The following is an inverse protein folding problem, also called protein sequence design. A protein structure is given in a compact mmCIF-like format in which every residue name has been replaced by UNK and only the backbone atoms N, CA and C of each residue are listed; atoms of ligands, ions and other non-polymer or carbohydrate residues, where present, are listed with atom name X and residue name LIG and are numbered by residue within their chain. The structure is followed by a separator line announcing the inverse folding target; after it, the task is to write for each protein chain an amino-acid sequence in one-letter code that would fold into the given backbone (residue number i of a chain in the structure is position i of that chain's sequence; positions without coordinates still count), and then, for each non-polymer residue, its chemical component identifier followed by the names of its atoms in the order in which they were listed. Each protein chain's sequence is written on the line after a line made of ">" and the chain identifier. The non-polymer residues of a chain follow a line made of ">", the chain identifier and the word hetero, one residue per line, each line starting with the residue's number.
data_IF_850229583654
#
_entry.id   IF_850229583654
#
_cell.length_a   1.000
_cell.length_b   1.000
_cell.length_c   1.000
_cell.angle_alpha   90.00
_cell.angle_beta   90.00
_cell.angle_gamma   90.00
#
_symmetry.space_group_name_H-M   'P 1'
#
loop_
_entity.id
_entity.type
_entity.pdbx_description
1 polymer ?
#
# COMPACT_ATOMS: atom_id res chain seq x y z
N UNK A 1 7.39 1.40 15.16
CA UNK A 1 6.36 2.05 15.41
C UNK A 1 5.51 2.14 14.56
N UNK A 2 4.22 2.09 14.69
CA UNK A 2 2.83 1.89 13.60
C UNK A 2 3.03 3.00 13.32
N UNK A 3 3.23 3.95 11.84
CA UNK A 3 3.10 5.00 11.33
C UNK A 3 1.61 4.55 10.87
N UNK A 4 1.21 5.92 10.64
CA UNK A 4 -0.48 6.54 10.29
C UNK A 4 -0.25 7.12 8.89
N UNK A 5 -1.82 6.49 8.01
CA UNK A 5 -1.55 8.07 7.22
C UNK A 5 -3.00 8.50 7.16
N UNK A 6 -3.11 9.64 7.21
CA UNK A 6 -4.43 10.45 6.86
C UNK A 6 -4.48 10.66 5.60
N UNK A 7 -5.64 9.84 4.79
CA UNK A 7 -6.33 9.95 3.59
C UNK A 7 -6.74 11.49 2.75
N UNK A 8 -6.81 11.37 1.84
CA UNK A 8 -6.97 12.76 0.84
C UNK A 8 -8.22 12.24 0.17
N UNK A 9 -8.92 13.06 -0.68
CA UNK A 9 -10.14 13.04 -0.70
C UNK A 9 -10.08 12.56 -2.48
N UNK A 10 -10.04 10.80 -2.82
CA UNK A 10 -10.11 10.34 -4.09
C UNK A 10 -8.68 9.86 -3.99
N UNK A 11 -8.20 9.33 -3.00
CA UNK A 11 -7.12 8.49 -2.71
C UNK A 11 -7.50 7.09 -2.98
N UNK A 12 -7.19 6.06 -3.69
CA UNK A 12 -6.95 4.53 -3.46
C UNK A 12 -6.17 4.15 -3.35
N UNK A 13 -6.02 2.80 -3.08
CA UNK A 13 -5.38 1.74 -2.02
C UNK A 13 -4.04 1.82 -2.84
N UNK A 14 -3.82 1.69 -3.74
CA UNK A 14 -2.65 1.50 -5.06
C UNK A 14 -1.74 2.69 -4.50
N UNK A 15 -2.88 3.87 -4.76
CA UNK A 15 -2.09 5.55 -4.83
C UNK A 15 -1.10 5.89 -3.40
N UNK A 16 -2.14 5.04 -2.32
CA UNK A 16 -1.78 5.06 -0.97
C UNK A 16 -0.32 4.25 -0.99
N UNK A 17 -0.32 3.14 -1.36
CA UNK A 17 0.65 2.21 -1.58
C UNK A 17 2.21 2.77 -2.17
N UNK A 18 1.98 3.61 -3.20
CA UNK A 18 2.76 4.00 -4.30
C UNK A 18 3.51 5.48 -3.05
N UNK A 19 2.78 6.21 -2.88
CA UNK A 19 3.38 7.28 -2.03
C UNK A 19 4.02 6.33 -0.91
N UNK A 20 3.34 5.11 -0.34
CA UNK A 20 4.38 4.87 0.80
C UNK A 20 5.59 4.31 1.04
N UNK A 21 5.36 3.64 -0.13
CA UNK A 21 6.20 2.78 -0.35
C UNK A 21 7.27 2.73 -1.69
N UNK A 22 6.51 3.84 -2.57
CA UNK A 22 7.30 3.52 -3.86
C UNK A 22 6.97 2.16 -4.31
N UNK A 23 5.58 1.78 -4.29
CA UNK A 23 5.25 0.76 -4.98
C UNK A 23 3.89 0.50 -4.73
N UNK A 24 3.37 0.12 -5.68
CA UNK A 24 1.44 -0.36 -5.33
C UNK A 24 1.53 -1.43 -4.95
N UNK A 25 2.13 -2.46 -5.05
CA UNK A 25 1.96 -3.61 -4.52
C UNK A 25 1.98 -3.97 -3.00
N UNK A 26 2.43 -3.21 -2.21
CA UNK A 26 2.47 -2.31 -0.99
C UNK A 26 0.79 -2.82 -0.89
N UNK A 27 0.16 -1.84 -1.20
CA UNK A 27 -1.60 -2.36 -0.81
C UNK A 27 -1.69 -3.09 -0.35
N UNK A 28 -1.84 -4.85 -0.73
CA UNK A 28 -1.97 -5.83 -0.11
C UNK A 28 -1.41 -5.62 1.86
N UNK A 29 -0.58 -5.25 1.83
CA UNK A 29 0.08 -5.11 3.32
C UNK A 29 -1.25 -3.86 3.89
N UNK A 30 -1.81 -3.18 3.20
CA UNK A 30 -2.58 -1.77 3.89
C UNK A 30 -4.12 -2.29 4.56
N UNK A 31 -4.18 -2.95 3.40
CA UNK A 31 -5.49 -3.96 3.08
C UNK A 31 -5.46 -4.60 4.74
N UNK A 32 -4.61 -5.68 4.57
CA UNK A 32 -4.27 -6.36 5.99
C UNK A 32 -4.53 -5.88 7.16
N UNK A 33 -3.46 -4.46 7.58
CA UNK A 33 -3.89 -3.56 8.46
C UNK A 33 -4.94 -2.86 8.96
N UNK A 34 -5.82 -3.30 7.95
CA UNK A 34 -7.21 -2.08 8.00
C UNK A 34 -8.33 -3.04 7.65
N UNK A 35 -8.74 -3.99 7.92
CA UNK A 35 -9.61 -4.65 7.61
C UNK A 35 -11.06 -3.85 7.52
N UNK A 36 -11.24 -3.44 8.22
CA UNK A 36 -12.42 -2.58 8.52
C UNK A 36 -12.93 -1.26 7.33
N UNK A 37 -11.73 -1.44 6.29
CA UNK A 37 -11.59 -0.23 5.37
C UNK A 37 -11.37 -1.35 3.83
N UNK A 38 -11.69 -2.61 3.89
CA UNK A 38 -11.38 -3.32 2.76
C UNK A 38 -12.49 -3.39 1.58
N UNK A 39 -13.51 -2.86 1.78
CA UNK A 39 -14.52 -2.88 0.73
C UNK A 39 -14.41 -0.96 0.25
N UNK A 40 -13.56 -0.39 0.71
CA UNK A 40 -13.55 1.06 0.31
C UNK A 40 -12.74 0.94 -1.20
N UNK A 41 -13.31 1.49 -2.26
CA UNK A 41 -12.19 1.44 -3.40
C UNK A 41 -11.98 2.92 -3.53
N UNK A 42 -12.58 3.91 -2.99
CA UNK A 42 -12.40 5.17 -2.89
C UNK A 42 -12.26 5.97 -1.47
N UNK A 43 -11.10 6.64 -0.82
CA UNK A 43 -11.22 7.22 0.54
C UNK A 43 -11.69 8.33 0.61
N UNK A 44 -13.06 9.20 1.50
CA UNK A 44 -12.87 10.37 1.48
C UNK A 44 -11.71 11.03 2.33
N UNK A 45 -11.84 12.25 2.53
CA UNK A 45 -10.68 12.57 3.57
C UNK A 45 -10.80 12.43 4.31
N UNK A 46 -9.61 12.46 5.20
CA UNK A 46 -9.23 11.98 6.96
C UNK A 46 -10.02 10.41 7.77
N UNK A 47 -9.64 10.00 7.06
CA UNK A 47 -9.60 8.68 7.26
C UNK A 47 -7.89 8.57 7.59
N UNK A 48 -8.24 7.99 8.88
CA UNK A 48 -6.56 7.66 9.63
C UNK A 48 -6.12 6.01 9.06
N UNK A 49 -5.42 5.59 8.27
CA UNK A 49 -4.81 4.23 8.70
C UNK A 49 -3.78 3.73 9.36
N UNK A 50 -3.50 2.44 9.39
CA UNK A 50 -2.45 1.92 9.79
C UNK A 50 -1.61 1.82 8.63
N UNK A 51 -0.32 2.15 9.18
CA UNK A 51 0.91 1.81 7.98
C UNK A 51 2.02 0.96 8.38
N UNK A 52 1.88 -0.84 7.93
CA UNK A 52 2.42 -1.35 8.18
C UNK A 52 4.11 -1.20 7.56
N UNK A 53 5.04 -1.96 8.10
CA UNK A 53 6.81 -1.77 7.44
C UNK A 53 6.61 -2.71 6.19
N UNK A 54 6.82 -2.81 4.92
CA UNK A 54 6.76 -2.84 3.40
C UNK A 54 7.68 -3.27 3.12
N UNK A 55 8.59 -4.09 2.60
CA UNK A 55 9.77 -4.42 1.90
C UNK A 55 9.27 -5.16 0.17
N UNK A 56 9.60 -4.07 -0.19
CA UNK A 56 9.22 -4.86 -1.84
C UNK A 56 10.02 -6.06 -2.15
N UNK A 57 9.39 -6.34 -3.19
CA UNK A 57 9.83 -8.00 -3.21
C UNK A 57 11.04 -7.87 -4.36
N UNK A 58 12.58 -7.55 -4.05
CA UNK A 58 13.26 -7.58 -5.34
C UNK A 58 13.09 -9.59 -6.65
N UNK A 59 12.62 -8.85 -7.87
CA UNK A 59 12.57 -9.53 -8.75
C UNK A 59 14.54 -10.30 -8.94
N UNK A 60 15.02 -11.32 -8.64
CA UNK A 60 16.08 -11.36 -8.62
C UNK A 60 16.02 -12.48 -9.59
N UNK A 61 15.03 -12.67 -9.85
CA UNK A 61 14.68 -14.11 -11.16
C UNK A 61 14.50 -13.50 -12.94
N UNK A 62 16.03 -12.57 -12.95
CA UNK A 62 15.88 -12.58 -14.42
C UNK A 62 16.13 -14.17 -14.99
N UNK A 63 15.08 -14.13 -16.14
CA UNK A 63 14.97 -15.56 -17.04
C UNK A 63 16.28 -15.51 -17.28
N UNK A 64 16.40 -17.50 -17.45
CA UNK A 64 17.44 -17.67 -17.98
C UNK A 64 18.33 -17.20 -19.08
N UNK A 65 17.44 -16.50 -20.36
CA UNK A 65 17.99 -16.17 -21.23
C UNK A 65 18.31 -14.58 -21.33
N UNK A 66 18.86 -14.09 -20.11
CA UNK A 66 18.35 -12.71 -19.56
C UNK A 66 20.20 -12.79 -18.86
N UNK A 67 20.79 -13.91 -18.51
CA UNK A 67 21.79 -13.88 -17.83
C UNK A 67 22.98 -13.93 -18.57
#
# INVERSE_FOLDING_TARGET
>A
MANTYTTAQGDMWDSIAYRLYGDEGGMNALIAANPSYIDVMVFPAGVVLSVPDYIKPTANTLPPWRR
#
